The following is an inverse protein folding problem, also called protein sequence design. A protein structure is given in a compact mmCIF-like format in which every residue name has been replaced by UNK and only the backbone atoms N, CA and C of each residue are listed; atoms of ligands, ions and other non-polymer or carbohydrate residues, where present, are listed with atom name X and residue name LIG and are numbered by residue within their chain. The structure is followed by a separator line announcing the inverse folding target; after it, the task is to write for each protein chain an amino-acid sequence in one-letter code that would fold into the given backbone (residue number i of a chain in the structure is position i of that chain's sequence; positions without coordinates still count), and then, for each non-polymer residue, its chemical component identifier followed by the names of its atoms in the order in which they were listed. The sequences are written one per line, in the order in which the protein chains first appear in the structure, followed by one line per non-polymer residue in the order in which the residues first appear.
data_IF_620340660355
#
_entry.id   IF_620340660355
#
_cell.length_a   1.000
_cell.length_b   1.000
_cell.length_c   1.000
_cell.angle_alpha   90.00
_cell.angle_beta   90.00
_cell.angle_gamma   90.00
#
_symmetry.space_group_name_H-M   'P 1'
#
loop_
_entity.id
_entity.type
_entity.pdbx_description
1 polymer ?
#
# COMPACT_ATOMS: atom_id res chain seq x y z
N UNK A 1 -23.70 49.34 28.59
CA UNK A 1 -23.76 48.59 27.79
C UNK A 1 -22.73 48.33 28.05
N UNK A 2 -21.95 46.98 28.06
CA UNK A 2 -20.98 46.42 27.90
C UNK A 2 -20.18 46.39 26.62
N UNK A 3 -19.63 46.20 26.29
CA UNK A 3 -18.51 45.79 25.34
C UNK A 3 -17.98 44.91 25.43
N UNK A 4 -17.94 43.21 24.92
CA UNK A 4 -16.92 42.06 25.29
C UNK A 4 -15.66 42.78 24.22
N UNK A 5 -14.49 42.20 24.74
CA UNK A 5 -13.12 42.55 23.91
C UNK A 5 -12.79 42.05 23.02
N UNK A 6 -12.79 42.39 21.54
CA UNK A 6 -12.82 42.37 20.20
C UNK A 6 -11.17 41.19 20.27
N UNK A 7 -10.14 41.45 21.12
CA UNK A 7 -9.28 40.62 21.22
C UNK A 7 -9.31 39.26 21.64
N UNK A 8 -10.07 38.02 22.03
CA UNK A 8 -10.42 37.15 22.30
C UNK A 8 -10.52 36.57 20.67
N UNK A 9 -11.21 37.00 19.85
CA UNK A 9 -11.54 36.31 18.82
C UNK A 9 -10.02 36.70 17.57
N UNK A 10 -9.60 37.11 17.73
CA UNK A 10 -7.78 37.36 17.15
C UNK A 10 -7.01 36.02 17.54
N UNK A 11 -7.02 35.55 19.05
CA UNK A 11 -6.14 34.79 19.07
C UNK A 11 -6.24 33.14 18.79
N UNK A 12 -7.96 32.86 18.71
CA UNK A 12 -8.22 31.77 18.22
C UNK A 12 -8.06 31.50 16.80
N UNK A 13 -8.45 32.40 15.47
CA UNK A 13 -8.26 32.66 14.63
C UNK A 13 -6.55 32.32 14.14
N UNK A 14 -5.49 32.95 14.71
CA UNK A 14 -3.75 32.85 14.61
C UNK A 14 -3.56 31.15 15.10
N UNK A 15 -4.24 30.51 16.01
CA UNK A 15 -3.69 29.35 16.44
C UNK A 15 -4.50 28.25 15.30
N UNK A 16 -5.61 28.39 15.00
CA UNK A 16 -6.13 27.83 13.89
C UNK A 16 -5.09 27.65 12.01
N UNK A 17 -5.11 29.36 12.27
CA UNK A 17 -4.27 29.11 11.12
C UNK A 17 -2.91 28.74 10.78
N UNK A 18 -1.76 29.00 12.05
CA UNK A 18 -1.16 28.18 12.15
C UNK A 18 -1.13 26.99 12.15
N UNK A 19 -1.94 26.23 12.71
CA UNK A 19 -1.89 24.82 12.51
C UNK A 19 -2.95 23.99 11.23
N UNK A 20 -3.18 24.94 10.37
CA UNK A 20 -3.23 24.63 8.91
C UNK A 20 -1.99 24.85 8.27
N UNK A 21 -1.18 26.15 8.75
CA UNK A 21 0.13 26.13 8.23
C UNK A 21 0.78 24.66 8.72
N UNK A 22 0.97 23.81 9.61
CA UNK A 22 1.81 22.72 10.25
C UNK A 22 1.24 21.26 9.59
N UNK A 23 0.05 21.70 9.37
CA UNK A 23 -0.87 20.52 8.21
C UNK A 23 -0.17 20.01 6.85
N UNK A 24 0.30 21.89 5.95
CA UNK A 24 0.67 21.51 5.38
C UNK A 24 2.14 21.59 4.85
N UNK A 25 2.86 20.85 4.67
CA UNK A 25 4.27 20.27 3.96
C UNK A 25 3.40 20.59 2.17
N UNK A 26 4.41 21.92 2.02
CA UNK A 26 4.58 22.76 1.04
C UNK A 26 5.33 21.60 -0.04
N UNK A 27 4.55 21.16 -0.80
CA UNK A 27 4.99 19.85 -1.82
C UNK A 27 6.30 20.59 -3.12
N UNK A 28 6.93 20.38 -2.47
CA UNK A 28 8.14 20.36 -3.10
C UNK A 28 8.20 19.49 -4.13
N UNK A 29 7.87 19.29 -5.20
CA UNK A 29 7.45 18.88 -6.48
C UNK A 29 8.59 18.91 -7.04
N UNK A 30 9.85 18.26 -6.53
CA UNK A 30 11.01 18.19 -7.70
C UNK A 30 11.08 17.12 -8.58
N UNK A 31 10.42 18.39 -9.56
CA UNK A 31 10.95 17.63 -11.00
C UNK A 31 12.14 17.09 -10.81
N UNK A 32 12.57 16.16 -11.44
CA UNK A 32 14.04 14.94 -12.20
C UNK A 32 14.25 14.79 -10.40
N UNK A 33 14.17 13.73 -10.05
CA UNK A 33 14.55 12.60 -8.68
C UNK A 33 15.12 11.21 -9.86
N UNK A 34 16.27 11.29 -10.35
CA UNK A 34 16.10 9.95 -10.63
C UNK A 34 15.84 8.61 -9.64
N UNK A 35 15.72 7.86 -10.13
CA UNK A 35 15.39 6.70 -8.78
C UNK A 35 16.53 5.99 -8.17
N UNK A 36 17.09 6.05 -7.19
CA UNK A 36 18.23 6.31 -6.92
C UNK A 36 18.14 5.52 -5.41
N UNK A 37 18.00 3.94 -5.75
CA UNK A 37 18.10 2.72 -4.99
C UNK A 37 16.66 2.08 -3.80
N UNK A 38 16.32 3.41 -3.69
CA UNK A 38 14.89 3.18 -2.69
C UNK A 38 13.16 2.68 -2.66
N UNK A 39 12.72 2.95 -2.11
CA UNK A 39 11.29 2.85 -2.29
C UNK A 39 10.98 4.28 -2.91
N UNK A 40 9.49 4.69 -3.90
CA UNK A 40 9.69 5.74 -3.96
C UNK A 40 8.87 6.81 -2.87
N UNK A 41 9.14 7.69 -2.61
CA UNK A 41 9.00 8.85 -1.45
C UNK A 41 6.98 8.77 -1.56
N UNK A 42 6.73 8.74 -2.86
CA UNK A 42 4.95 8.75 -2.94
C UNK A 42 4.76 7.00 -3.19
N UNK A 43 5.59 6.37 -2.54
CA UNK A 43 4.40 5.03 -2.53
C UNK A 43 3.10 4.61 -2.09
N UNK A 44 2.97 5.15 -1.32
CA UNK A 44 1.66 5.21 -0.79
C UNK A 44 0.83 6.21 -1.43
N UNK A 45 -0.27 6.46 -1.53
CA UNK A 45 -1.24 7.42 -2.43
C UNK A 45 -2.75 7.13 -2.01
N UNK A 46 -3.52 7.41 -1.97
CA UNK A 46 -5.12 7.84 -1.90
C UNK A 46 -6.05 7.45 -3.01
N UNK A 47 -5.98 6.33 -3.57
CA UNK A 47 -6.84 5.96 -4.51
C UNK A 47 -8.29 5.97 -4.22
N UNK A 48 -9.35 6.44 -5.04
CA UNK A 48 -10.52 6.01 -4.43
C UNK A 48 -11.06 4.21 -3.65
N UNK A 49 -11.04 4.59 -2.51
CA UNK A 49 -11.46 3.19 -1.97
C UNK A 49 -12.36 2.53 -2.55
N UNK A 50 -12.06 1.30 -2.53
CA UNK A 50 -13.15 0.07 -3.33
C UNK A 50 -13.90 -0.03 -2.35
N UNK A 51 -15.47 -0.21 -2.69
CA UNK A 51 -16.66 -0.87 -1.80
C UNK A 51 -16.85 -1.98 -1.87
N UNK A 52 -16.08 -2.73 -1.00
CA UNK A 52 -15.69 -3.89 -0.76
C UNK A 52 -15.69 -4.48 0.88
N UNK A 53 -16.82 -5.39 0.96
CA UNK A 53 -17.09 -6.23 2.26
C UNK A 53 -17.27 -7.40 2.42
N UNK A 54 -16.86 -8.30 0.99
CA UNK A 54 -17.10 -9.46 1.21
C UNK A 54 -16.08 -10.11 0.83
N UNK A 55 -15.38 -11.69 1.66
CA UNK A 55 -13.97 -12.03 1.61
C UNK A 55 -14.03 -12.46 0.02
N UNK A 56 -15.02 -12.73 -0.81
CA UNK A 56 -15.59 -13.19 -2.01
C UNK A 56 -14.96 -12.01 -2.96
N UNK A 57 -15.47 -11.05 -2.69
CA UNK A 57 -15.47 -9.99 -3.50
C UNK A 57 -13.84 -9.07 -3.25
N UNK A 58 -13.34 -9.49 -2.13
CA UNK A 58 -12.00 -8.62 -2.14
C UNK A 58 -10.99 -9.81 -2.78
N UNK A 59 -10.90 -11.45 -3.21
CA UNK A 59 -10.36 -11.71 -3.69
C UNK A 59 -10.67 -11.62 -5.04
N UNK A 60 -11.39 -11.45 -5.78
CA UNK A 60 -12.11 -11.31 -7.06
C UNK A 60 -11.29 -9.46 -7.52
N UNK A 61 -11.24 -8.99 -6.14
CA UNK A 61 -10.72 -7.44 -6.49
C UNK A 61 -9.38 -7.92 -6.60
N UNK A 62 -8.30 -8.68 -5.31
CA UNK A 62 -7.11 -9.00 -6.19
C UNK A 62 -6.92 -9.29 -7.04
N UNK A 63 -7.34 -10.50 -7.65
CA UNK A 63 -7.19 -11.03 -9.01
C UNK A 63 -7.22 -10.41 -10.42
N UNK A 64 -7.93 -9.27 -9.87
CA UNK A 64 -8.26 -8.47 -11.20
C UNK A 64 -6.82 -7.88 -11.66
N UNK A 65 -6.13 -7.61 -10.60
CA UNK A 65 -4.51 -6.93 -10.98
C UNK A 65 -3.45 -7.68 -11.80
N UNK A 66 -3.60 -8.90 -11.37
CA UNK A 66 -2.88 -9.96 -11.49
C UNK A 66 -1.92 -10.13 -13.06
N UNK A 67 -3.14 -9.45 -14.01
CA UNK A 67 -2.55 -9.24 -15.85
C UNK A 67 -1.27 -8.12 -15.71
N UNK A 68 -1.07 -7.60 -14.65
CA UNK A 68 0.22 -6.45 -14.06
C UNK A 68 1.23 -7.28 -13.96
N UNK A 69 0.93 -8.21 -13.40
CA UNK A 69 2.39 -8.41 -12.29
C UNK A 69 3.02 -9.78 -13.26
N UNK A 70 2.87 -9.85 -14.73
CA UNK A 70 3.39 -10.94 -15.42
C UNK A 70 4.81 -10.95 -15.43
N UNK A 71 5.60 -10.01 -15.71
CA UNK A 71 7.22 -9.94 -15.15
C UNK A 71 7.76 -9.76 -13.51
N UNK A 72 6.99 -9.71 -12.46
CA UNK A 72 7.69 -9.66 -11.61
C UNK A 72 7.57 -11.03 -10.79
N UNK A 73 9.05 -11.07 -10.49
CA UNK A 73 8.76 -12.10 -9.40
C UNK A 73 8.24 -12.31 -7.69
N UNK A 74 8.22 -13.21 -7.55
CA UNK A 74 6.84 -13.65 -6.52
C UNK A 74 7.20 -12.44 -5.19
N UNK A 75 8.19 -12.30 -5.10
CA UNK A 75 8.09 -11.22 -4.10
C UNK A 75 7.94 -9.48 -4.36
N UNK A 76 8.13 -9.63 -5.80
CA UNK A 76 7.42 -8.28 -6.26
C UNK A 76 6.33 -7.58 -6.64
N UNK A 77 5.36 -9.85 -6.24
CA UNK A 77 4.11 -9.67 -6.80
C UNK A 77 3.54 -9.24 -5.44
N UNK A 78 4.07 -9.78 -4.69
CA UNK A 78 3.65 -9.76 -2.85
C UNK A 78 3.34 -8.26 -2.51
N UNK A 79 4.62 -7.45 -3.16
CA UNK A 79 4.87 -6.25 -2.91
C UNK A 79 3.79 -5.08 -3.94
N UNK A 80 3.65 -5.54 -4.60
CA UNK A 80 2.76 -4.72 -5.57
C UNK A 80 1.61 -5.04 -5.57
N UNK A 81 0.83 -6.05 -5.08
CA UNK A 81 -0.36 -6.27 -4.22
C UNK A 81 -1.23 -5.68 -3.42
N UNK A 82 0.31 -5.34 -2.65
CA UNK A 82 0.14 -4.66 -1.01
C UNK A 82 -0.38 -3.29 -1.28
N UNK A 83 1.01 -2.61 -2.18
CA UNK A 83 0.31 -1.09 -2.59
C UNK A 83 -0.53 -1.04 -3.20
N UNK A 84 -1.33 -1.63 -4.38
CA UNK A 84 -2.51 -1.61 -4.89
C UNK A 84 -3.53 -1.59 -4.02
N UNK A 85 -3.58 -3.05 -2.85
CA UNK A 85 -4.57 -2.87 -1.97
C UNK A 85 -4.59 -1.76 -0.64
N UNK A 86 -3.68 -1.55 -0.34
CA UNK A 86 -3.13 -0.41 0.65
C UNK A 86 -4.19 0.59 -0.06
N UNK A 87 -3.63 1.35 -1.15
CA UNK A 87 -4.12 2.51 -2.49
C UNK A 87 -5.70 2.53 -2.41
N UNK A 88 -5.85 1.42 -2.66
CA UNK A 88 -7.03 1.58 -2.15
C UNK A 88 -8.27 1.50 -1.06
N UNK A 89 -7.92 1.48 0.22
CA UNK A 89 -8.24 1.57 1.49
C UNK A 89 -8.25 0.11 2.11
N UNK A 90 -7.68 -0.94 1.71
CA UNK A 90 -8.00 -2.57 2.44
C UNK A 90 -6.72 -2.14 3.55
N UNK A 91 -7.09 -3.01 4.78
CA UNK A 91 -6.02 -2.69 6.02
C UNK A 91 -5.30 -4.25 5.37
N UNK A 92 -4.10 -4.01 5.04
CA UNK A 92 -3.34 -4.78 4.52
C UNK A 92 -1.74 -5.08 5.59
N UNK A 93 -1.11 -6.06 5.53
CA UNK A 93 0.60 -5.95 6.03
C UNK A 93 1.17 -7.38 5.29
N UNK A 94 1.91 -7.92 5.43
CA UNK A 94 2.86 -8.76 5.12
C UNK A 94 2.80 -10.09 6.45
N UNK A 95 2.77 -11.08 5.87
CA UNK A 95 3.05 -12.52 6.89
C UNK A 95 4.48 -13.01 5.97
N UNK A 96 5.34 -13.12 6.94
CA UNK A 96 6.53 -13.88 6.43
C UNK A 96 6.71 -14.92 7.50
N UNK A 97 7.75 -16.04 6.85
CA UNK A 97 8.28 -17.01 6.91
C UNK A 97 9.77 -17.53 6.57
N UNK A 98 10.75 -17.58 6.85
CA UNK A 98 12.08 -17.80 6.98
C UNK A 98 12.39 -19.45 6.52
N UNK A 99 11.64 -20.15 6.80
CA UNK A 99 11.24 -21.73 6.52
C UNK A 99 9.44 -22.13 5.96
N UNK A 100 9.15 -21.80 4.83
CA UNK A 100 7.85 -21.49 4.59
C UNK A 100 7.90 -23.38 4.26
N UNK A 101 6.58 -23.93 4.65
CA UNK A 101 6.57 -25.58 4.46
C UNK A 101 7.43 -26.19 5.02
N UNK A 102 7.78 -25.57 5.66
CA UNK A 102 9.68 -26.72 6.45
C UNK A 102 10.79 -26.69 5.32
N UNK A 103 11.01 -26.26 4.51
CA UNK A 103 11.51 -26.18 2.93
C UNK A 103 12.51 -25.25 3.25
N UNK A 104 12.82 -24.77 4.23
CA UNK A 104 14.49 -23.81 4.44
C UNK A 104 14.28 -22.77 3.93
N UNK A 105 13.05 -22.74 2.69
CA UNK A 105 13.03 -21.39 1.88
C UNK A 105 12.02 -20.30 2.66
N UNK A 106 12.42 -18.59 2.94
CA UNK A 106 12.25 -17.65 2.81
C UNK A 106 10.38 -17.43 1.82
N UNK A 107 9.48 -16.79 2.60
CA UNK A 107 8.43 -16.65 1.68
C UNK A 107 7.84 -15.88 2.28
N UNK A 108 7.08 -14.41 1.76
CA UNK A 108 5.95 -13.73 2.51
C UNK A 108 4.85 -13.59 1.87
N UNK A 109 3.84 -13.28 2.57
CA UNK A 109 2.55 -13.36 1.65
C UNK A 109 1.68 -12.61 2.49
N UNK A 110 0.64 -11.70 2.07
CA UNK A 110 -0.59 -10.88 2.52
C UNK A 110 -1.51 -11.46 3.49
N UNK A 111 -1.45 -10.48 4.48
CA UNK A 111 -2.65 -10.83 5.34
C UNK A 111 -3.76 -9.46 5.48
N UNK A 112 -4.67 -9.64 4.70
CA UNK A 112 -5.69 -8.70 4.10
C UNK A 112 -7.04 -8.87 5.19
N UNK A 113 -7.16 -7.57 6.04
CA UNK A 113 -8.45 -7.66 6.60
C UNK A 113 -9.51 -7.02 6.17
N UNK A 114 -10.69 -7.51 6.54
CA UNK A 114 -11.89 -6.77 6.13
C UNK A 114 -12.76 -6.16 7.21
N UNK A 115 -13.82 -5.10 7.07
CA UNK A 115 -13.92 -4.30 8.04
C UNK A 115 -14.84 -4.94 8.83
N UNK A 116 -15.20 -6.19 9.03
CA UNK A 116 -15.54 -7.35 10.00
C UNK A 116 -14.58 -7.53 10.96
N UNK A 117 -12.99 -7.39 10.66
CA UNK A 117 -11.65 -7.57 11.27
C UNK A 117 -11.60 -9.28 10.99
N UNK A 118 -12.27 -9.82 9.99
CA UNK A 118 -11.76 -11.18 9.41
C UNK A 118 -10.63 -10.95 8.60
N UNK A 119 -9.11 -12.27 8.92
CA UNK A 119 -7.91 -12.23 7.89
C UNK A 119 -8.30 -13.39 7.42
N UNK A 120 -7.86 -12.39 5.70
CA UNK A 120 -7.39 -13.85 5.09
C UNK A 120 -6.32 -13.75 4.34
N UNK A 121 -5.59 -14.71 4.28
CA UNK A 121 -4.03 -14.66 3.12
C UNK A 121 -4.63 -14.75 1.95
N UNK A 122 -4.14 -13.56 1.54
CA UNK A 122 -3.66 -13.52 0.13
C UNK A 122 -2.44 -14.08 0.00
N UNK A 123 -2.32 -14.52 -1.35
CA UNK A 123 -0.71 -15.42 -2.13
C UNK A 123 -0.66 -14.91 -3.51
N UNK A 124 -0.72 -13.54 -3.88
CA UNK A 124 -0.40 -12.86 -5.24
C UNK A 124 0.43 -13.90 -6.41
N UNK A 125 1.31 -14.70 -5.56
CA UNK A 125 1.78 -15.76 -7.00
C UNK A 125 1.39 -17.13 -6.63
N UNK A 126 0.05 -17.72 -6.20
CA UNK A 126 -0.60 -18.91 -6.54
C UNK A 126 -0.08 -19.73 -7.28
N UNK A 127 0.30 -19.51 -8.37
CA UNK A 127 0.02 -20.10 -9.67
C UNK A 127 1.88 -20.96 -9.34
N UNK A 128 2.37 -19.78 -8.96
CA UNK A 128 4.01 -20.15 -8.48
C UNK A 128 4.34 -20.95 -7.67
N UNK A 129 3.51 -20.70 -6.47
CA UNK A 129 3.51 -20.99 -5.43
C UNK A 129 2.88 -21.95 -5.00
N UNK A 130 2.12 -22.59 -5.70
CA UNK A 130 1.30 -23.85 -6.05
C UNK A 130 0.50 -24.31 -4.97
N UNK A 131 0.07 -22.97 -4.65
CA UNK A 131 -1.28 -22.81 -3.69
C UNK A 131 -2.25 -22.91 -4.41
N UNK A 132 -3.53 -23.77 -3.72
CA UNK A 132 -4.79 -23.64 -3.91
C UNK A 132 -5.45 -22.23 -4.58
N UNK A 133 -5.14 -21.43 -4.39
CA UNK A 133 -5.85 -20.37 -4.48
C UNK A 133 -4.93 -18.90 -4.51
N UNK A 134 -5.59 -17.96 -4.94
CA UNK A 134 -5.18 -16.84 -4.18
C UNK A 134 -4.88 -16.11 -3.06
N UNK A 135 -6.32 -16.92 -2.39
CA UNK A 135 -6.99 -16.58 -1.06
C UNK A 135 -6.36 -18.35 -0.25
N UNK A 136 -5.26 -19.30 -0.22
CA UNK A 136 -5.17 -19.91 0.40
C UNK A 136 -5.97 -20.39 1.80
N UNK A 137 -6.04 -21.38 2.27
CA UNK A 137 -6.92 -21.85 3.54
C UNK A 137 -6.18 -23.26 4.36
N UNK A 138 -5.08 -23.40 3.40
CA UNK A 138 -4.24 -24.48 4.22
C UNK A 138 -3.24 -23.92 5.68
N UNK A 139 -2.66 -24.78 6.41
CA UNK A 139 -2.12 -24.58 7.43
C UNK A 139 -0.90 -23.48 6.97
N UNK A 140 -0.04 -24.23 6.08
CA UNK A 140 1.05 -23.18 5.72
C UNK A 140 0.91 -21.50 6.05
N UNK A 141 -0.40 -20.98 5.17
CA UNK A 141 -0.37 -19.63 4.87
C UNK A 141 -1.28 -19.23 6.25
N UNK A 142 -1.31 -19.90 7.80
CA UNK A 142 -2.31 -19.39 8.99
C UNK A 142 -1.04 -19.36 9.84
N UNK A 143 0.38 -19.94 9.38
CA UNK A 143 1.60 -19.86 10.12
C UNK A 143 2.70 -19.20 9.74
N UNK A 144 3.05 -17.82 10.41
CA UNK A 144 4.12 -17.09 9.98
C UNK A 144 5.01 -16.71 11.24
N UNK A 145 6.34 -16.32 10.81
CA UNK A 145 7.07 -16.29 12.18
C UNK A 145 6.86 -14.64 12.78
N UNK A 146 6.60 -13.93 11.19
CA UNK A 146 6.79 -12.57 11.57
C UNK A 146 5.55 -11.80 10.81
N UNK A 147 4.56 -10.42 11.22
CA UNK A 147 4.22 -9.70 10.53
C UNK A 147 4.48 -8.31 10.70
N UNK A 148 4.60 -7.90 9.38
CA UNK A 148 5.42 -6.86 9.12
C UNK A 148 4.49 -5.35 8.52
N UNK A 149 3.87 -4.48 9.34
CA UNK A 149 3.06 -3.74 8.45
C UNK A 149 2.83 -3.15 7.14
N UNK A 150 4.27 -2.93 6.61
CA UNK A 150 4.23 -2.35 5.29
C UNK A 150 5.65 -2.56 4.91
N UNK A 151 5.85 -2.22 3.44
CA UNK A 151 7.02 -2.81 2.35
C UNK A 151 8.09 -1.79 2.85
N UNK A 152 8.32 -1.04 4.15
CA UNK A 152 9.41 -0.51 4.85
C UNK A 152 9.77 -1.48 5.82
N UNK A 153 8.86 -1.76 6.40
CA UNK A 153 9.33 -2.85 7.32
C UNK A 153 9.72 -3.96 7.07
N UNK A 154 8.94 -4.71 5.88
CA UNK A 154 9.38 -5.95 5.74
C UNK A 154 10.99 -5.87 4.84
N UNK A 155 11.32 -4.70 4.11
CA UNK A 155 12.08 -4.50 3.37
C UNK A 155 13.72 -4.64 4.20
N UNK A 156 13.55 -3.94 5.11
CA UNK A 156 14.44 -3.38 6.45
C UNK A 156 14.72 -4.84 6.98
N UNK A 157 14.05 -5.66 7.25
CA UNK A 157 14.31 -6.89 7.34
C UNK A 157 14.84 -8.30 6.89
N UNK A 158 14.44 -8.15 5.52
CA UNK A 158 14.05 -9.30 4.75
C UNK A 158 14.63 -9.53 3.28
N UNK A 159 15.72 -8.58 2.86
CA UNK A 159 16.94 -8.61 2.22
C UNK A 159 17.02 -7.39 1.12
N UNK A 160 16.09 -6.20 1.80
CA UNK A 160 16.03 -4.83 1.33
C UNK A 160 15.03 -4.44 0.08
N UNK A 161 15.15 -3.03 -0.10
CA UNK A 161 14.12 -2.93 -1.18
C UNK A 161 14.39 -3.15 -2.46
N UNK A 162 15.35 -3.53 -2.86
CA UNK A 162 15.88 -4.24 -4.16
C UNK A 162 15.10 -5.48 -4.54
N UNK A 163 14.97 -6.53 -3.67
CA UNK A 163 14.03 -7.69 -3.74
C UNK A 163 12.59 -7.41 -3.69
N UNK A 164 11.86 -6.07 -3.60
CA UNK A 164 10.73 -5.71 -3.53
C UNK A 164 10.21 -4.97 -4.70
N UNK A 165 10.96 -4.64 -6.16
CA UNK A 165 11.04 -3.43 -6.56
C UNK A 165 10.51 -3.62 -7.62
N UNK A 166 9.06 -3.88 -7.75
CA UNK A 166 8.36 -3.84 -8.78
C UNK A 166 8.39 -3.16 -9.97
N UNK A 167 8.24 -1.29 -8.83
CA UNK A 167 8.59 -0.18 -9.46
C UNK A 167 9.39 0.12 -10.68
N UNK A 168 10.50 -0.93 -10.32
CA UNK A 168 11.64 -0.74 -11.67
C UNK A 168 11.43 -1.17 -12.51
N UNK A 169 10.42 -2.44 -12.76
CA UNK A 169 10.37 -3.55 -13.92
C UNK A 169 9.09 -2.04 -15.08
N UNK A 170 9.53 -2.44 -16.12
CA UNK A 170 8.66 -1.36 -17.01
C UNK A 170 7.30 -0.90 -17.11
N UNK A 171 6.40 -2.80 -16.77
CA UNK A 171 5.66 -2.96 -16.77
C UNK A 171 4.73 -1.84 -15.41
N UNK A 172 5.42 -1.90 -14.16
CA UNK A 172 5.95 -1.73 -12.89
C UNK A 172 5.69 -0.13 -12.66
N UNK A 173 6.55 0.61 -13.20
CA UNK A 173 6.86 2.41 -13.58
C UNK A 173 5.70 2.50 -14.72
N UNK A 174 5.09 2.38 -15.63
CA UNK A 174 4.06 2.46 -16.40
C UNK A 174 2.65 2.62 -15.41
N UNK A 175 2.14 1.76 -14.89
CA UNK A 175 0.96 1.86 -13.59
C UNK A 175 1.26 2.82 -12.67
N UNK A 176 2.54 3.07 -11.86
CA UNK A 176 2.80 3.31 -11.49
C UNK A 176 2.42 5.16 -11.56
N UNK A 177 3.54 5.59 -12.49
CA UNK A 177 2.94 7.08 -13.26
C UNK A 177 1.93 7.14 -13.57
N UNK A 178 0.99 6.42 -14.42
CA UNK A 178 -0.41 6.36 -14.75
C UNK A 178 -0.97 6.48 -13.49
N UNK A 179 -1.25 5.90 -12.60
CA UNK A 179 -1.72 6.24 -10.95
C UNK A 179 -0.97 7.54 -10.50
N UNK A 180 -0.12 7.71 -10.21
CA UNK A 180 0.31 9.60 -10.14
C UNK A 180 -0.60 10.57 -10.83
N UNK A 181 -1.00 10.18 -12.15
CA UNK A 181 -1.12 11.01 -13.11
C UNK A 181 -2.46 11.23 -13.04
N UNK A 182 -3.09 10.29 -13.01
CA UNK A 182 -5.15 9.96 -12.38
C UNK A 182 -5.04 10.84 -10.92
N UNK A 183 -4.73 10.57 -10.02
CA UNK A 183 -4.35 11.31 -8.85
C UNK A 183 -3.70 13.05 -8.56
N UNK A 184 -3.19 12.85 -9.44
CA UNK A 184 -3.00 14.67 -9.93
C UNK A 184 -4.24 15.37 -10.93
N UNK A 185 -4.38 14.59 -11.46
CA UNK A 185 -5.71 15.39 -12.84
C UNK A 185 -6.75 15.48 -11.51
N UNK A 186 -7.05 14.37 -10.83
CA UNK A 186 -8.46 14.30 -10.20
C UNK A 186 -8.14 15.62 -9.02
N UNK A 187 -7.47 15.85 -8.42
CA UNK A 187 -6.76 16.99 -7.63
C UNK A 187 -7.11 18.59 -8.39
N UNK A 188 -6.41 18.47 -9.49
CA UNK A 188 -6.60 20.04 -10.20
C UNK A 188 -8.34 19.85 -10.84
N UNK A 189 -9.07 19.00 -11.40
CA UNK A 189 -10.17 19.25 -11.30
C UNK A 189 -11.31 19.15 -10.43
N UNK A 190 -10.72 19.36 -9.23
CA UNK A 190 -11.89 19.47 -8.06
C UNK A 190 -12.19 20.99 -7.51
N UNK A 191 -12.68 21.34 -8.91
CA UNK A 191 -13.57 22.40 -8.57
C UNK A 191 -14.94 21.94 -8.61
N UNK A 192 -15.79 22.28 -7.52
CA UNK A 192 -17.28 22.39 -7.36
C UNK A 192 -17.05 21.02 -5.75
#
# INVERSE_FOLDING_TARGET
MKTMPIAIVLIVVLIAGAFLLLMNPESKISGNGALSGGIPNEYYFSLKPADIDSPIELIRFAQSIRPHTSSFSIPEMVAFFEWYLKNRGFNVSFAYSNAFRNSGNEHAWLIVRNKLGEEMAVEPSSGEMKAESISPTTQDYKSYQKRFKDIYELSKNTGGPDKYAWWRESSGQNLFNESITLLRRNQMSGTV
#
